data_IF_868676468151
#
_entry.id   IF_868676468151
#
_cell.length_a   1.000
_cell.length_b   1.000
_cell.length_c   1.000
_cell.angle_alpha   90.00
_cell.angle_beta   90.00
_cell.angle_gamma   90.00
#
_symmetry.space_group_name_H-M   'P 1'
#
loop_
_entity.id
_entity.type
_entity.pdbx_description
1 polymer ?
#
# COMPACT_ATOMS: atom_id res chain seq x y z
N UNK A 1 -10.96 6.84 6.81
CA UNK A 1 -10.59 6.96 5.92
C UNK A 1 -9.13 6.93 5.29
N UNK A 2 -8.53 8.33 5.04
CA UNK A 2 -7.61 8.57 5.04
C UNK A 2 -6.55 8.02 6.63
N UNK A 3 -6.95 7.42 7.19
CA UNK A 3 -5.94 7.00 8.70
C UNK A 3 -5.60 5.64 8.03
N UNK A 4 -6.53 4.71 7.31
CA UNK A 4 -5.99 3.37 7.34
C UNK A 4 -5.66 3.24 6.67
N UNK A 5 -5.39 3.96 5.34
CA UNK A 5 -4.29 3.55 4.48
C UNK A 5 -3.52 4.26 4.83
N UNK A 6 -3.06 5.44 5.89
CA UNK A 6 -1.89 6.46 6.20
C UNK A 6 -1.20 5.18 7.28
N UNK A 7 -2.06 4.12 7.92
CA UNK A 7 -1.46 3.33 8.96
C UNK A 7 -0.87 1.97 7.97
N UNK A 8 -1.56 1.88 6.67
CA UNK A 8 -1.15 0.70 5.75
C UNK A 8 0.37 1.30 5.18
N UNK A 9 0.10 2.17 4.62
CA UNK A 9 1.61 2.48 4.48
C UNK A 9 3.12 2.99 5.20
N UNK A 10 2.79 3.30 6.52
CA UNK A 10 3.52 3.41 7.34
C UNK A 10 4.16 1.33 7.82
N UNK A 11 3.46 0.76 7.88
CA UNK A 11 4.04 -0.67 7.98
C UNK A 11 4.26 -1.33 6.50
N UNK A 12 3.95 -0.72 5.45
CA UNK A 12 4.67 -1.41 4.13
C UNK A 12 6.25 -0.32 4.38
N UNK A 13 6.16 0.81 4.54
CA UNK A 13 7.42 1.43 4.69
C UNK A 13 8.41 0.71 5.43
N UNK A 14 7.86 0.18 6.82
CA UNK A 14 8.91 -0.49 7.82
C UNK A 14 9.34 -1.95 7.03
N UNK A 15 8.56 -2.48 6.48
CA UNK A 15 8.53 -4.11 5.52
C UNK A 15 10.04 -4.00 4.31
N UNK A 16 9.49 -3.17 3.90
CA UNK A 16 10.36 -2.64 2.69
C UNK A 16 11.03 -1.99 2.29
N UNK A 17 12.79 -2.48 2.50
CA UNK A 17 14.33 -2.12 2.30
C UNK A 17 14.50 -1.40 0.95
N UNK A 18 14.29 -1.95 -0.02
CA UNK A 18 14.41 -1.61 -0.98
C UNK A 18 14.38 -0.12 -1.59
N UNK A 19 15.27 0.32 -2.08
CA UNK A 19 14.95 2.05 -2.28
C UNK A 19 13.69 2.69 -3.68
N UNK A 20 13.63 1.20 -4.35
CA UNK A 20 12.68 1.69 -5.31
C UNK A 20 11.20 1.66 -5.04
N UNK A 21 10.83 0.60 -4.23
CA UNK A 21 9.77 0.44 -3.31
C UNK A 21 9.43 1.32 -2.06
N UNK A 22 10.48 1.72 -1.18
CA UNK A 22 10.62 3.04 -0.51
C UNK A 22 9.49 4.27 -1.10
N UNK A 23 10.49 4.19 -2.88
CA UNK A 23 9.66 5.81 -3.40
C UNK A 23 8.66 5.36 -3.83
N UNK A 24 8.01 4.38 -4.13
CA UNK A 24 6.71 4.08 -4.68
C UNK A 24 5.53 4.28 -3.24
N UNK A 25 6.24 3.78 -2.26
CA UNK A 25 5.24 4.26 -0.93
C UNK A 25 5.32 5.40 -0.49
N UNK A 26 6.85 6.15 -0.55
CA UNK A 26 6.66 7.93 -0.44
C UNK A 26 5.66 8.56 -1.24
N UNK A 27 5.76 8.01 -2.67
CA UNK A 27 4.49 8.66 -3.90
C UNK A 27 3.15 8.24 -3.24
N UNK A 28 2.75 7.10 -2.90
CA UNK A 28 1.23 6.48 -2.47
C UNK A 28 0.95 7.36 -1.13
N UNK A 29 1.94 8.18 0.16
CA UNK A 29 1.53 8.44 1.21
C UNK A 29 1.19 10.07 0.97
N UNK A 30 1.89 10.89 0.13
CA UNK A 30 1.29 11.79 -0.71
C UNK A 30 0.35 11.99 -1.07
N UNK A 31 0.13 10.94 -2.38
CA UNK A 31 -1.42 10.97 -2.60
C UNK A 31 -2.56 10.66 -1.52
N UNK A 32 -2.47 10.12 -0.57
CA UNK A 32 -3.36 10.14 1.02
C UNK A 32 -3.63 10.98 1.53
N UNK A 33 -2.09 12.36 1.74
CA UNK A 33 -2.23 13.83 2.37
C UNK A 33 -2.47 14.39 1.03
N UNK A 34 -3.02 14.07 -0.09
CA UNK A 34 -3.87 15.17 -1.17
C UNK A 34 -5.27 14.99 -1.27
N UNK A 35 -5.92 13.90 -0.45
CA UNK A 35 -6.84 13.14 -0.69
C UNK A 35 -7.16 12.34 -1.86
N UNK A 36 -6.20 12.25 -3.02
CA UNK A 36 -6.63 11.11 -3.94
C UNK A 36 -6.09 9.25 -3.04
N UNK A 37 -6.95 9.18 -2.62
CA UNK A 37 -7.58 7.87 -2.02
C UNK A 37 -7.30 6.86 -2.74
N UNK A 38 -8.31 6.52 -3.98
CA UNK A 38 -8.34 5.74 -5.18
C UNK A 38 -6.62 5.34 -5.87
N UNK A 39 -5.76 6.89 -6.31
CA UNK A 39 -4.81 6.39 -6.76
C UNK A 39 -3.48 5.66 -5.30
N UNK A 40 -3.89 6.22 -4.11
CA UNK A 40 -3.08 5.90 -3.53
C UNK A 40 -3.12 3.79 -3.14
N UNK A 41 -4.26 3.60 -3.32
CA UNK A 41 -4.59 2.24 -3.37
C UNK A 41 -4.46 1.30 -4.47
N UNK A 42 -4.19 2.16 -5.80
CA UNK A 42 -3.48 1.57 -6.86
C UNK A 42 -1.78 2.01 -6.86
N UNK A 43 -1.85 2.58 -5.90
CA UNK A 43 -0.09 2.23 -5.74
C UNK A 43 0.32 1.68 -5.10
N UNK A 44 -0.41 1.54 -3.72
CA UNK A 44 -0.49 -0.20 -3.48
C UNK A 44 -0.23 -1.14 -3.96
N UNK A 45 -1.20 -1.41 -4.40
CA UNK A 45 -1.65 -2.86 -5.39
C UNK A 45 -0.28 -2.99 -6.25
N UNK A 46 0.20 -1.75 -6.95
CA UNK A 46 1.28 -1.88 -7.78
C UNK A 46 2.75 -2.07 -6.99
N UNK A 47 2.75 -1.82 -6.05
CA UNK A 47 3.69 -2.10 -4.86
C UNK A 47 3.63 -4.05 -4.42
N UNK A 48 2.59 -4.36 -4.31
CA UNK A 48 2.23 -5.36 -4.14
C UNK A 48 2.37 -6.61 -5.15
N UNK A 49 2.08 -5.91 -6.64
CA UNK A 49 2.41 -6.76 -7.60
C UNK A 49 4.00 -6.35 -8.33
N UNK A 50 4.65 -6.15 -7.63
CA UNK A 50 6.06 -5.99 -7.95
C UNK A 50 6.77 -7.25 -8.32
N UNK A 51 7.69 -7.75 -9.38
CA UNK A 51 8.48 -8.51 -9.32
C UNK A 51 9.54 -9.42 -8.65
N UNK A 52 10.00 -8.38 -8.31
CA UNK A 52 11.17 -8.18 -7.16
C UNK A 52 11.20 -8.79 -5.90
N UNK A 53 10.35 -9.71 -5.49
CA UNK A 53 10.00 -9.90 -4.19
C UNK A 53 10.33 -11.53 -3.49
N UNK A 54 10.91 -11.42 -2.21
CA UNK A 54 11.47 -12.52 -1.20
C UNK A 54 10.10 -13.51 -0.94
N UNK A 55 10.83 -14.16 -0.25
CA UNK A 55 9.12 -15.45 0.07
C UNK A 55 8.35 -15.02 1.46
N UNK A 56 9.37 -13.94 1.69
CA UNK A 56 9.13 -14.02 3.21
C UNK A 56 8.12 -12.48 3.12
N UNK A 57 8.43 -11.82 2.24
CA UNK A 57 8.50 -10.14 2.43
C UNK A 57 6.65 -10.18 1.14
N UNK A 58 6.63 -11.89 1.03
CA UNK A 58 5.28 -12.10 0.11
C UNK A 58 4.12 -12.45 1.27
N UNK A 59 4.37 -13.05 2.66
CA UNK A 59 3.77 -13.63 3.44
C UNK A 59 3.22 -12.43 4.40
N UNK A 60 4.34 -11.64 4.71
CA UNK A 60 4.06 -10.31 5.52
C UNK A 60 3.11 -9.45 4.42
N UNK A 61 3.18 -9.19 3.55
CA UNK A 61 2.46 -8.69 2.01
C UNK A 61 1.08 -9.44 1.95
N UNK A 62 1.30 -10.42 1.95
CA UNK A 62 -0.44 -11.04 2.01
C UNK A 62 -2.00 -10.50 3.30
N UNK A 63 -1.04 -10.62 4.18
CA UNK A 63 -2.07 -9.97 5.02
C UNK A 63 -2.37 -8.37 4.94
N UNK A 64 -1.26 -7.49 4.37
CA UNK A 64 -1.08 -5.68 4.22
C UNK A 64 -2.10 -5.79 3.13
N UNK A 65 -2.09 -6.84 1.84
CA UNK A 65 -2.70 -7.01 0.97
C UNK A 65 -4.36 -6.89 1.07
N UNK A 66 -4.90 -7.72 2.04
CA UNK A 66 -6.01 -8.40 2.25
C UNK A 66 -6.63 -6.86 2.93
N UNK A 67 -6.06 -6.00 3.87
CA UNK A 67 -6.74 -5.07 4.53
C UNK A 67 -6.60 -3.91 3.19
N UNK A 68 -5.62 -3.71 2.38
CA UNK A 68 -5.66 -2.96 1.63
C UNK A 68 -7.03 -3.35 0.66
N UNK A 69 -7.18 -4.30 -0.21
CA UNK A 69 -8.15 -4.92 -0.67
C UNK A 69 -9.57 -4.50 -0.23
N UNK A 70 -9.35 -5.08 1.22
CA UNK A 70 -10.75 -5.20 2.21
C UNK A 70 -11.15 -3.42 1.97
N UNK A 71 -10.31 -2.40 2.52
CA UNK A 71 -10.67 -1.57 2.42
C UNK A 71 -10.97 -0.36 1.20
N UNK A 72 -10.18 -0.96 0.16
CA UNK A 72 -10.73 -0.62 -1.60
C UNK A 72 -11.73 -0.80 -1.81
N UNK A 73 -12.20 -1.96 -2.02
CA UNK A 73 -14.23 -2.31 -1.48
C UNK A 73 -14.89 -1.56 -1.22
N UNK A 74 -14.74 -1.09 -0.03
CA UNK A 74 -15.81 -0.35 0.95
C UNK A 74 -15.67 0.84 0.55
N UNK A 75 -14.48 1.42 0.05
CA UNK A 75 -14.72 2.90 -1.15
C UNK A 75 -15.29 3.11 -1.98
N UNK A 76 -15.45 1.75 -2.84
CA UNK A 76 -16.05 1.47 -3.87
C UNK A 76 -17.50 1.31 -3.70
N UNK A 77 -18.27 0.64 -2.59
CA UNK A 77 -18.96 0.56 -2.46
C UNK A 77 -19.97 1.77 -1.72
N UNK A 78 -19.64 2.57 -1.15
CA UNK A 78 -19.85 3.97 -1.03
C UNK A 78 -20.77 5.06 -2.47
#
# INVERSE_FOLDING_TARGET
>A
MAITLSYILMEMQQIFVQEDLLQKIRFAIELVRQGNLVLACDQIRTIINSSDRTTDEIQQYTLLYNQSVAYYKQLQQQ
#
